data_IF_380889614153
#
_entry.id   IF_380889614153
#
_cell.length_a   1.000
_cell.length_b   1.000
_cell.length_c   1.000
_cell.angle_alpha   90.00
_cell.angle_beta   90.00
_cell.angle_gamma   90.00
#
_symmetry.space_group_name_H-M   'P 1'
#
loop_
_entity.id
_entity.type
_entity.pdbx_description
1 polymer ?
#
# COMPACT_ATOMS: atom_id res chain seq x y z
N UNK A 1 3.64 8.81 -14.95
CA UNK A 1 2.75 7.28 -14.00
C UNK A 1 1.35 6.85 -15.61
N UNK A 2 1.26 6.02 -15.78
CA UNK A 2 0.10 5.39 -16.53
C UNK A 2 -1.11 5.53 -15.90
N UNK A 3 -2.10 5.89 -16.72
CA UNK A 3 -3.67 5.85 -16.23
C UNK A 3 -4.12 4.64 -15.50
N UNK A 4 -3.77 3.80 -16.03
CA UNK A 4 -3.92 2.75 -15.09
C UNK A 4 -3.87 2.19 -14.08
N UNK A 5 -2.19 3.03 -13.92
CA UNK A 5 -1.33 2.59 -12.11
C UNK A 5 -2.27 3.72 -11.51
N UNK A 6 -2.69 4.75 -12.31
CA UNK A 6 -3.16 5.37 -11.22
C UNK A 6 -4.97 5.42 -10.98
N UNK A 7 -5.51 4.96 -11.60
CA UNK A 7 -6.68 4.01 -11.36
C UNK A 7 -6.41 3.27 -10.08
N UNK A 8 -5.68 1.78 -10.47
CA UNK A 8 -5.24 1.00 -9.24
C UNK A 8 -5.01 1.87 -8.15
N UNK A 9 -3.96 2.28 -8.10
CA UNK A 9 -3.33 3.30 -6.73
C UNK A 9 -4.75 3.94 -6.21
N UNK A 10 -5.56 5.04 -6.58
CA UNK A 10 -6.29 5.35 -6.04
C UNK A 10 -7.81 4.73 -5.36
N UNK A 11 -7.84 3.15 -6.38
CA UNK A 11 -8.63 2.18 -5.88
C UNK A 11 -8.27 1.23 -4.71
N UNK A 12 -6.82 1.40 -4.52
CA UNK A 12 -6.77 0.52 -3.19
C UNK A 12 -6.56 2.03 -2.03
N UNK A 13 -6.33 3.17 -1.84
CA UNK A 13 -6.26 4.16 -1.56
C UNK A 13 -7.83 4.38 -0.37
N UNK A 14 -9.29 4.10 -1.54
CA UNK A 14 -10.20 4.07 -1.80
C UNK A 14 -10.41 2.63 -0.35
N UNK A 15 -9.90 1.41 -0.94
CA UNK A 15 -10.44 0.66 0.00
C UNK A 15 -9.73 0.51 1.26
N UNK A 16 -8.80 0.92 1.45
CA UNK A 16 -8.28 1.28 2.60
C UNK A 16 -9.12 2.24 3.49
N UNK A 17 -9.42 3.38 3.10
CA UNK A 17 -9.86 4.44 3.93
C UNK A 17 -11.33 4.01 4.10
N UNK A 18 -12.19 3.30 3.15
CA UNK A 18 -13.33 1.82 3.24
C UNK A 18 -13.70 1.56 4.57
N UNK A 19 -11.69 1.44 5.43
CA UNK A 19 -11.96 0.32 6.49
C UNK A 19 -11.24 0.91 7.18
N UNK A 20 -12.51 2.12 8.75
CA UNK A 20 -11.53 2.15 9.33
C UNK A 20 -10.46 1.02 10.42
N UNK A 21 -10.81 -0.22 10.38
CA UNK A 21 -10.05 -1.52 10.98
C UNK A 21 -8.29 -1.64 10.30
N UNK A 22 -8.66 -1.30 9.00
CA UNK A 22 -7.42 -1.43 7.92
C UNK A 22 -6.49 -0.92 8.20
N UNK A 23 -7.13 1.33 8.48
CA UNK A 23 -6.36 2.38 8.67
C UNK A 23 -5.53 2.03 9.90
N UNK A 24 -6.37 1.42 11.13
CA UNK A 24 -5.67 1.28 12.39
C UNK A 24 -4.39 0.46 12.19
N UNK A 25 -4.84 -0.60 11.55
CA UNK A 25 -3.64 -1.76 11.42
C UNK A 25 -2.28 -1.22 11.24
N UNK A 26 -2.32 -0.39 9.46
CA UNK A 26 -1.64 0.13 8.09
C UNK A 26 -0.71 1.34 9.63
N UNK A 27 -1.63 2.31 10.79
CA UNK A 27 -0.99 3.12 11.23
C UNK A 27 -0.21 2.85 12.60
N UNK A 28 -0.49 1.35 13.17
CA UNK A 28 0.02 0.31 14.06
C UNK A 28 0.94 0.01 13.67
N UNK A 29 1.86 -0.34 12.21
CA UNK A 29 2.44 -0.96 11.72
C UNK A 29 2.48 -2.56 12.20
N UNK A 30 1.17 -3.25 11.86
CA UNK A 30 0.80 -3.96 11.51
C UNK A 30 1.61 -5.06 10.92
N UNK A 31 1.65 -6.57 10.67
CA UNK A 31 2.17 -7.17 9.68
C UNK A 31 4.05 -7.56 9.67
N UNK A 32 4.12 -8.50 8.90
CA UNK A 32 5.49 -9.02 9.18
C UNK A 32 6.12 -8.36 7.41
N UNK A 33 7.24 -8.02 7.48
CA UNK A 33 7.87 -7.40 6.66
C UNK A 33 8.02 -8.93 5.16
N UNK A 34 7.42 -8.03 3.68
CA UNK A 34 7.54 -9.05 2.58
C UNK A 34 5.92 -9.74 2.85
N UNK A 35 5.17 -9.64 3.89
CA UNK A 35 3.24 -9.84 3.69
C UNK A 35 2.67 -8.38 3.38
N UNK A 36 1.54 -8.90 3.08
CA UNK A 36 0.13 -8.14 2.61
C UNK A 36 0.17 -7.22 3.48
N UNK A 37 0.18 -5.70 3.53
CA UNK A 37 -1.05 -5.24 4.44
C UNK A 37 -2.15 -4.91 3.76
N UNK A 38 -2.48 -4.26 2.94
CA UNK A 38 -3.65 -4.18 1.60
C UNK A 38 -3.77 -4.17 0.36
N UNK A 39 -5.11 -5.02 -0.04
CA UNK A 39 -6.00 -5.33 0.68
C UNK A 39 -5.71 -6.63 0.92
N UNK A 40 -7.21 -7.36 1.82
CA UNK A 40 -7.66 -8.40 2.16
C UNK A 40 -7.01 -9.20 0.61
N UNK A 41 -6.51 -10.91 1.09
CA UNK A 41 -6.40 -11.68 -0.38
C UNK A 41 -7.68 -12.27 -0.44
N UNK A 42 -8.79 -11.75 -0.52
CA UNK A 42 -9.93 -12.66 -0.28
C UNK A 42 -10.81 -11.74 -2.08
N UNK A 43 -11.61 -12.83 -2.05
CA UNK A 43 -12.66 -12.49 -3.58
C UNK A 43 -11.67 -11.61 -4.81
N UNK A 44 -12.25 -10.86 -5.18
CA UNK A 44 -11.70 -9.89 -6.18
C UNK A 44 -10.91 -9.14 -6.01
N UNK A 45 -10.57 -8.64 -4.95
CA UNK A 45 -9.70 -7.65 -4.53
C UNK A 45 -8.41 -7.73 -5.80
N UNK A 46 -7.71 -8.31 -5.74
CA UNK A 46 -6.22 -8.42 -6.32
C UNK A 46 -6.62 -8.43 -7.96
N UNK A 47 -7.61 -8.62 -8.27
CA UNK A 47 -8.28 -8.60 -9.85
C UNK A 47 -8.40 -7.37 -10.22
N UNK A 48 -9.47 -6.80 -9.11
CA UNK A 48 -10.48 -5.35 -9.47
C UNK A 48 -9.44 -4.42 -8.88
N UNK A 49 -8.87 -4.41 -7.93
CA UNK A 49 -7.45 -3.21 -7.59
C UNK A 49 -6.80 -3.02 -8.68
N UNK A 50 -5.98 -4.24 -8.58
CA UNK A 50 -4.94 -4.34 -9.56
C UNK A 50 -3.43 -4.17 -8.83
N UNK A 51 -3.45 -3.93 -7.67
CA UNK A 51 -2.46 -3.59 -6.91
C UNK A 51 -2.37 -3.72 -5.46
N UNK A 52 -1.38 -3.80 -4.28
CA UNK A 52 -1.57 -4.02 -3.07
C UNK A 52 -0.19 -3.44 -2.49
N UNK A 53 -0.56 -3.23 -1.14
CA UNK A 53 0.64 -2.50 -0.44
C UNK A 53 1.00 -3.73 0.31
N UNK A 54 2.54 -3.45 0.35
CA UNK A 54 3.08 -4.74 0.94
C UNK A 54 3.57 -4.50 2.43
N UNK A 55 3.71 -5.44 3.74
CA UNK A 55 4.58 -4.48 4.74
C UNK A 55 5.93 -4.49 4.10
N UNK A 56 6.76 -3.50 4.74
CA UNK A 56 8.10 -3.11 4.22
C UNK A 56 9.00 -3.42 5.85
N UNK A 57 10.20 -2.93 6.37
CA UNK A 57 11.15 -3.11 7.38
C UNK A 57 10.61 -1.84 8.49
N UNK A 58 10.65 -2.36 9.33
CA UNK A 58 10.47 -1.86 11.03
C UNK A 58 11.99 -1.16 11.11
N UNK A 59 11.89 0.26 10.93
CA UNK A 59 13.24 0.77 11.47
C UNK A 59 12.99 2.13 12.61
N UNK A 60 14.17 2.20 13.35
CA UNK A 60 14.10 3.34 14.52
C UNK A 60 14.97 4.14 13.75
N UNK A 61 14.24 5.82 13.68
CA UNK A 61 14.23 6.92 13.09
C UNK A 61 14.52 8.47 14.10
N UNK A 62 15.56 8.90 14.92
CA UNK A 62 15.47 9.84 15.58
C UNK A 62 14.91 8.80 16.94
N UNK A 63 14.85 8.07 17.63
CA UNK A 63 13.96 7.41 18.62
C UNK A 63 12.81 7.34 18.27
N UNK A 64 12.05 7.43 17.01
CA UNK A 64 10.86 7.25 16.35
C UNK A 64 10.77 5.84 15.82
N UNK A 65 10.10 4.63 15.87
CA UNK A 65 9.65 3.50 15.04
C UNK A 65 8.97 4.25 13.94
N UNK A 66 9.54 3.52 12.93
CA UNK A 66 8.98 4.12 11.11
C UNK A 66 8.59 2.35 10.99
N UNK A 67 7.57 2.09 10.02
CA UNK A 67 7.64 1.04 8.87
C UNK A 67 7.47 1.59 7.71
N UNK A 68 7.97 1.05 6.86
CA UNK A 68 8.19 1.22 5.75
C UNK A 68 6.62 0.29 4.41
N UNK A 69 6.54 0.80 3.91
CA UNK A 69 5.24 0.32 3.30
C UNK A 69 5.83 0.04 1.38
N UNK A 70 5.36 -0.87 0.72
CA UNK A 70 5.71 -1.02 -0.77
C UNK A 70 4.63 -1.08 -1.81
N UNK A 71 4.20 -0.25 -2.70
CA UNK A 71 3.27 -0.27 -3.45
C UNK A 71 3.56 -1.24 -4.39
N UNK A 72 2.83 -2.00 -5.09
CA UNK A 72 3.28 -3.31 -6.37
C UNK A 72 1.60 -3.88 -6.91
N UNK A 73 2.24 -3.63 -7.87
CA UNK A 73 1.24 -4.36 -9.20
C UNK A 73 0.43 -5.67 -9.09
N UNK A 74 -0.25 -6.02 -9.28
CA UNK A 74 -0.96 -7.52 -9.04
C UNK A 74 -1.01 -7.85 -10.86
N UNK A 75 -0.08 -9.72 -10.72
CA UNK A 75 -0.30 -10.26 -11.66
C UNK A 75 -1.58 -10.81 -12.36
N UNK A 76 -2.44 -11.01 -11.55
CA UNK A 76 -4.26 -10.75 -12.02
C UNK A 76 -4.74 -9.93 -12.12
N UNK A 77 -4.32 -8.37 -12.20
CA UNK A 77 -5.55 -7.35 -12.53
C UNK A 77 -6.07 -7.52 -13.92
N UNK A 78 -7.16 -7.64 -13.66
CA UNK A 78 -8.67 -7.24 -14.91
C UNK A 78 -7.49 -6.44 -16.22
N UNK A 79 -7.30 -5.62 -15.52
CA UNK A 79 -6.85 -4.41 -16.40
C UNK A 79 -5.74 -4.85 -17.54
N UNK A 80 -5.42 -5.00 -18.76
CA UNK A 80 -4.41 -5.64 -19.70
C UNK A 80 -3.07 -4.86 -19.53
N UNK A 81 -3.20 -3.83 -18.93
CA UNK A 81 -2.06 -2.77 -19.11
C UNK A 81 -1.15 -3.41 -17.32
N UNK A 82 -2.18 -3.42 -16.48
CA UNK A 82 -1.33 -3.68 -15.42
C UNK A 82 -0.89 -5.47 -15.26
N UNK A 83 -1.75 -6.31 -15.89
CA UNK A 83 -1.29 -7.59 -16.50
C UNK A 83 -0.19 -7.86 -17.11
N UNK A 84 -0.13 -6.54 -17.93
CA UNK A 84 1.56 -6.81 -18.79
C UNK A 84 2.64 -6.16 -17.86
N UNK A 85 2.33 -5.27 -17.15
CA UNK A 85 3.31 -4.54 -16.61
C UNK A 85 3.62 -5.49 -15.38
N UNK A 86 3.12 -6.21 -14.31
CA UNK A 86 3.34 -7.46 -13.98
C UNK A 86 3.64 -8.45 -14.00
N UNK A 87 3.30 -8.74 -15.21
CA UNK A 87 4.27 -10.13 -15.74
C UNK A 87 5.13 -10.31 -15.97
N UNK A 88 5.94 -8.91 -16.41
CA UNK A 88 7.61 -8.63 -16.74
C UNK A 88 7.99 -8.39 -15.32
N UNK A 89 7.43 -7.88 -14.12
CA UNK A 89 8.18 -8.09 -13.07
C UNK A 89 7.04 -8.56 -11.86
N UNK A 90 6.20 -9.47 -11.36
CA UNK A 90 5.36 -9.25 -10.21
C UNK A 90 5.67 -9.13 -8.91
N UNK A 91 7.17 -8.41 -8.78
CA UNK A 91 7.66 -8.33 -7.51
C UNK A 91 7.74 -6.86 -7.38
N UNK A 92 7.67 -6.15 -8.60
CA UNK A 92 8.65 -4.51 -8.66
C UNK A 92 7.94 -3.70 -7.85
N UNK A 93 8.54 -3.12 -6.86
CA UNK A 93 8.12 -2.16 -6.07
C UNK A 93 8.11 -0.90 -6.83
N UNK A 94 6.86 -0.33 -7.44
CA UNK A 94 6.89 1.03 -7.87
C UNK A 94 6.43 2.41 -6.70
N UNK A 95 6.35 2.04 -5.85
CA UNK A 95 6.44 3.59 -4.94
C UNK A 95 6.46 2.55 -3.37
N UNK A 96 7.44 3.11 -2.85
CA UNK A 96 7.73 3.26 -0.96
C UNK A 96 7.82 4.41 -0.72
N UNK A 97 7.06 4.29 0.63
CA UNK A 97 7.02 5.13 1.93
C UNK A 97 6.87 4.41 3.03
N UNK A 98 7.46 5.48 4.16
CA UNK A 98 8.03 5.37 5.61
C UNK A 98 7.24 6.18 6.50
N UNK A 99 6.20 5.08 7.12
CA UNK A 99 5.41 6.04 8.37
C UNK A 99 5.77 6.11 9.73
N UNK A 100 5.11 6.82 10.40
CA UNK A 100 5.59 6.28 12.01
C UNK A 100 4.40 5.48 12.69
N UNK A 101 5.26 4.80 13.56
CA UNK A 101 4.46 3.66 13.64
C UNK A 101 3.26 4.49 15.12
N UNK A 102 2.13 4.28 14.78
CA UNK A 102 1.33 5.05 16.27
C UNK A 102 0.38 4.16 16.67
N UNK A 103 0.01 4.09 17.52
CA UNK A 103 -1.26 3.53 18.42
C UNK A 103 -2.09 4.50 18.99
N UNK A 104 -2.12 5.95 18.38
CA UNK A 104 -3.12 6.87 18.57
C UNK A 104 -3.94 6.77 17.84
N UNK A 105 -4.98 6.06 17.75
CA UNK A 105 -6.23 6.04 16.94
C UNK A 105 -6.74 7.17 16.47
N UNK A 106 -6.72 8.32 16.82
CA UNK A 106 -6.73 9.66 16.60
C UNK A 106 -6.19 10.27 15.62
N UNK A 107 -4.66 9.58 15.49
CA UNK A 107 -3.87 10.25 14.72
C UNK A 107 -3.91 9.00 13.00
N UNK A 108 -4.53 8.22 13.06
CA UNK A 108 -4.55 7.13 12.46
C UNK A 108 -4.63 7.32 11.12
N UNK A 109 -5.87 8.31 10.85
CA UNK A 109 -6.34 8.65 10.18
C UNK A 109 -5.51 9.37 8.78
N UNK A 110 -4.68 10.60 9.57
CA UNK A 110 -3.78 11.42 8.95
C UNK A 110 -2.57 10.52 8.47
N UNK A 111 -2.11 9.89 9.60
CA UNK A 111 -0.95 9.13 8.99
C UNK A 111 -1.04 8.17 7.92
N UNK A 112 -2.11 7.59 7.70
CA UNK A 112 -2.02 6.58 6.30
C UNK A 112 -2.91 7.51 5.36
N UNK A 113 -3.39 8.98 5.45
CA UNK A 113 -3.00 9.48 4.71
C UNK A 113 -1.61 9.75 3.96
N UNK A 114 -0.87 10.86 4.65
CA UNK A 114 -0.04 10.85 4.28
C UNK A 114 0.85 10.00 3.52
N UNK A 115 1.03 8.42 4.28
CA UNK A 115 1.16 7.22 3.55
C UNK A 115 0.91 7.33 2.05
N UNK A 116 -0.14 7.46 1.93
CA UNK A 116 -0.71 7.40 0.41
C UNK A 116 -0.49 8.41 -0.21
N UNK A 117 -0.55 10.07 0.35
CA UNK A 117 0.58 10.74 -0.45
C UNK A 117 1.94 10.53 -0.96
N UNK A 118 2.69 10.11 0.00
CA UNK A 118 3.93 9.75 -0.20
C UNK A 118 4.44 8.88 -0.99
N UNK A 119 3.21 7.44 -1.22
CA UNK A 119 3.77 6.99 -1.81
C UNK A 119 3.25 7.41 -3.48
N UNK A 120 2.36 8.48 -3.58
CA UNK A 120 2.23 9.00 -4.87
C UNK A 120 3.46 9.72 -5.60
N UNK A 121 3.96 11.06 -4.26
CA UNK A 121 5.24 11.28 -4.94
C UNK A 121 6.47 10.49 -5.15
N UNK A 122 6.10 9.20 -4.56
CA UNK A 122 7.35 8.44 -4.80
C UNK A 122 7.48 7.12 -6.00
N UNK A 123 6.72 7.85 -6.85
CA UNK A 123 5.91 6.78 -7.55
C UNK A 123 7.06 6.91 -8.86
N UNK A 124 7.83 5.75 -9.55
CA UNK A 124 8.33 5.18 -10.94
C UNK A 124 7.67 5.19 -11.99
#
# INVERSE_FOLDING_TARGET
MSRARRESFQALKKWVFDRNSQVKKIAAGQGIAGTRAAPSQSGSNDSKIGSRLDNGETFTKDGKEYKRYKWQINKNAENATLKDIASKDSHKVWAEADIPITSDNSKAKATVSQLFDDLEESMK
#
